data_IF_682627291855
#
_entry.id   IF_682627291855
#
_cell.length_a   1.000
_cell.length_b   1.000
_cell.length_c   1.000
_cell.angle_alpha   90.00
_cell.angle_beta   90.00
_cell.angle_gamma   90.00
#
_symmetry.space_group_name_H-M   'P 1'
#
loop_
_entity.id
_entity.type
_entity.pdbx_description
1 polymer ?
#
# COMPACT_ATOMS: atom_id res chain seq x y z
N UNK A 1 -4.10 10.94 29.11
CA UNK A 1 -3.65 9.69 28.66
C UNK A 1 -3.70 8.48 29.56
N UNK A 2 -4.31 7.54 28.90
CA UNK A 2 -4.48 6.29 29.64
C UNK A 2 -3.68 5.47 29.65
N UNK A 3 -2.74 5.41 30.69
CA UNK A 3 -1.38 4.40 31.01
C UNK A 3 -1.76 2.55 30.63
N UNK A 4 -0.90 2.32 30.13
CA UNK A 4 -1.15 0.40 29.66
C UNK A 4 -0.10 -0.11 30.49
N UNK A 5 -0.30 -0.16 31.54
CA UNK A 5 0.78 -0.90 32.64
C UNK A 5 1.01 -3.04 31.76
N UNK A 6 2.29 -3.15 32.03
CA UNK A 6 2.98 -4.51 31.67
C UNK A 6 4.10 -4.66 32.31
N UNK A 7 4.00 -4.95 33.59
CA UNK A 7 4.74 -5.24 34.68
C UNK A 7 5.56 -6.68 34.45
N UNK A 8 4.76 -7.37 33.68
CA UNK A 8 5.33 -8.85 33.57
C UNK A 8 6.60 -8.52 32.66
N UNK A 9 6.49 -7.86 31.77
CA UNK A 9 7.88 -7.42 30.50
C UNK A 9 8.80 -6.88 31.56
N UNK A 10 8.61 -6.59 32.28
CA UNK A 10 10.72 -6.01 33.13
C UNK A 10 10.87 -7.40 33.41
N UNK A 11 10.60 -8.86 33.62
CA UNK A 11 11.26 -10.13 33.76
C UNK A 11 12.21 -10.48 32.20
N UNK A 12 11.29 -10.09 31.26
CA UNK A 12 11.57 -10.29 30.49
C UNK A 12 12.77 -9.47 29.51
N UNK A 13 13.34 -7.83 30.22
CA UNK A 13 13.80 -6.86 30.15
C UNK A 13 15.02 -7.40 31.38
N UNK A 14 15.24 -8.15 32.26
CA UNK A 14 15.77 -8.42 33.26
C UNK A 14 16.40 -9.36 33.15
N UNK A 15 15.82 -10.73 32.02
CA UNK A 15 16.27 -11.85 32.09
C UNK A 15 17.21 -12.55 31.56
N UNK A 16 17.46 -13.38 31.37
CA UNK A 16 18.93 -14.36 30.25
C UNK A 16 18.13 -14.11 29.40
N UNK A 17 19.58 -13.42 28.68
CA UNK A 17 19.09 -13.48 26.60
C UNK A 17 20.04 -14.27 26.43
N UNK A 18 19.24 -15.57 25.44
CA UNK A 18 20.32 -15.88 24.75
C UNK A 18 21.39 -15.98 24.16
N UNK A 19 22.26 -16.64 23.77
CA UNK A 19 23.96 -16.02 23.12
C UNK A 19 23.92 -15.98 21.55
N UNK A 20 22.13 -16.51 20.95
CA UNK A 20 22.19 -16.64 19.56
C UNK A 20 20.64 -15.96 19.43
N UNK A 21 20.70 -15.24 18.08
CA UNK A 21 19.30 -14.71 17.63
C UNK A 21 18.20 -15.47 17.52
N UNK A 22 17.19 -15.33 18.06
CA UNK A 22 16.05 -16.46 17.58
C UNK A 22 15.44 -16.13 16.25
N UNK A 23 15.82 -15.23 15.60
CA UNK A 23 15.16 -15.11 14.45
C UNK A 23 16.50 -15.33 13.27
N UNK A 24 17.35 -15.71 13.61
CA UNK A 24 18.22 -16.30 12.58
C UNK A 24 17.96 -17.97 12.76
N UNK A 25 17.14 -18.09 11.49
CA UNK A 25 16.42 -19.59 11.02
C UNK A 25 18.02 -20.21 10.51
N UNK A 26 17.98 -21.68 10.65
CA UNK A 26 18.16 -22.34 10.10
C UNK A 26 18.37 -22.64 8.62
N UNK A 27 18.73 -22.73 7.64
CA UNK A 27 18.46 -23.36 6.35
C UNK A 27 17.49 -24.29 6.22
N UNK A 28 17.46 -25.85 6.77
CA UNK A 28 16.70 -26.64 6.60
C UNK A 28 15.55 -26.08 7.65
N UNK A 29 14.17 -26.50 7.12
CA UNK A 29 13.17 -26.35 7.12
C UNK A 29 12.35 -27.33 9.14
N UNK A 30 13.29 -28.45 9.14
CA UNK A 30 12.76 -29.54 10.34
C UNK A 30 12.23 -28.68 11.47
N UNK A 31 12.90 -27.37 11.80
CA UNK A 31 12.54 -27.01 12.98
C UNK A 31 11.01 -25.48 12.54
N UNK A 32 11.05 -25.88 11.44
CA UNK A 32 9.94 -24.03 11.23
C UNK A 32 8.51 -24.66 12.44
N UNK A 33 8.09 -25.91 12.92
CA UNK A 33 7.00 -26.34 13.03
C UNK A 33 6.88 -25.60 14.31
N UNK A 34 8.55 -26.38 15.29
CA UNK A 34 8.52 -26.08 16.66
C UNK A 34 8.77 -24.22 17.12
N UNK A 35 9.58 -23.86 15.67
CA UNK A 35 9.52 -22.41 16.01
C UNK A 35 8.36 -21.37 15.20
N UNK A 36 7.72 -22.39 15.06
CA UNK A 36 6.15 -21.22 14.73
C UNK A 36 6.61 -20.54 13.19
N UNK A 37 6.84 -20.97 12.18
CA UNK A 37 7.18 -20.32 10.80
C UNK A 37 6.13 -20.59 10.39
N UNK A 38 5.66 -19.90 9.89
CA UNK A 38 4.46 -20.12 8.96
C UNK A 38 5.28 -20.10 7.15
N UNK A 39 5.78 -19.40 6.95
CA UNK A 39 5.99 -18.99 5.83
C UNK A 39 7.58 -19.12 5.08
N UNK A 40 8.26 -19.20 4.29
CA UNK A 40 9.82 -18.32 4.11
C UNK A 40 9.32 -18.50 2.66
N UNK A 41 10.21 -16.98 2.22
CA UNK A 41 9.56 -16.29 1.29
C UNK A 41 11.05 -16.45 0.53
N UNK A 42 11.82 -15.60 -0.27
CA UNK A 42 12.96 -15.55 -0.99
C UNK A 42 13.94 -14.39 0.02
N UNK A 43 13.61 -13.32 0.43
CA UNK A 43 14.51 -12.57 1.47
C UNK A 43 13.75 -12.43 3.01
N UNK A 44 12.47 -12.72 3.30
CA UNK A 44 12.04 -12.43 4.73
C UNK A 44 11.20 -14.19 4.71
N UNK A 45 10.90 -13.89 6.02
CA UNK A 45 9.96 -15.21 5.94
C UNK A 45 8.73 -14.60 7.70
N UNK A 46 7.67 -15.34 7.58
CA UNK A 46 6.80 -14.68 8.36
C UNK A 46 6.65 -16.27 9.58
N UNK A 47 6.27 -15.52 11.08
CA UNK A 47 6.38 -16.13 11.76
C UNK A 47 5.62 -16.41 12.80
N UNK A 48 5.42 -16.55 13.96
CA UNK A 48 4.03 -16.55 14.94
C UNK A 48 4.85 -16.42 16.24
N UNK A 49 4.41 -14.99 16.97
CA UNK A 49 4.77 -14.72 17.91
C UNK A 49 4.72 -15.72 19.50
N UNK A 50 5.95 -16.31 20.05
CA UNK A 50 5.80 -17.15 20.85
C UNK A 50 5.06 -16.76 22.16
N UNK A 51 4.93 -15.38 22.36
CA UNK A 51 4.08 -14.46 23.55
C UNK A 51 3.11 -13.62 23.01
N UNK A 52 2.06 -13.91 21.74
CA UNK A 52 1.35 -13.56 21.30
C UNK A 52 0.39 -12.45 22.28
N UNK A 53 0.35 -11.42 21.90
CA UNK A 53 -0.52 -10.10 22.37
C UNK A 53 -2.26 -10.29 22.13
N UNK A 54 -2.39 -10.72 21.18
CA UNK A 54 -3.92 -11.72 20.31
C UNK A 54 -3.56 -12.47 19.84
N UNK A 55 -4.84 -13.43 19.34
CA UNK A 55 -4.44 -14.37 18.75
C UNK A 55 -4.37 -14.13 17.30
N UNK A 56 -3.37 -14.60 16.73
CA UNK A 56 -2.87 -14.93 15.56
C UNK A 56 -2.00 -13.52 15.17
N UNK A 57 -1.08 -13.36 16.04
CA UNK A 57 -0.39 -12.27 16.21
C UNK A 57 1.02 -12.89 15.64
N UNK A 58 1.52 -12.26 13.84
CA UNK A 58 2.59 -12.26 13.25
C UNK A 58 3.66 -11.57 13.38
N UNK A 59 4.71 -12.23 12.88
CA UNK A 59 6.01 -11.05 13.09
C UNK A 59 6.53 -11.60 11.01
N UNK A 60 6.78 -10.27 10.56
CA UNK A 60 7.53 -10.36 9.30
C UNK A 60 9.04 -10.05 9.31
N UNK A 61 9.99 -10.56 8.82
CA UNK A 61 11.58 -10.60 9.25
C UNK A 61 11.83 -10.96 8.24
N UNK A 62 12.96 -10.01 8.27
CA UNK A 62 14.56 -10.64 7.20
C UNK A 62 14.81 -11.94 7.28
N UNK A 63 15.36 -12.68 6.53
CA UNK A 63 16.67 -13.59 6.95
C UNK A 63 17.93 -13.42 7.15
N UNK A 64 18.56 -12.54 6.31
CA UNK A 64 19.62 -11.74 6.94
C UNK A 64 19.19 -10.87 8.14
N UNK A 65 20.22 -10.91 9.02
CA UNK A 65 20.39 -10.74 10.31
C UNK A 65 20.69 -9.02 10.20
N UNK A 66 19.93 -8.06 10.21
CA UNK A 66 20.21 -6.48 10.28
C UNK A 66 18.91 -5.97 11.68
N UNK A 67 19.54 -5.13 11.83
CA UNK A 67 18.99 -4.44 13.03
C UNK A 67 18.15 -2.79 13.10
N UNK A 68 18.22 -2.17 11.59
CA UNK A 68 17.54 -1.17 10.93
C UNK A 68 16.71 -1.09 10.00
N UNK A 69 15.73 -0.66 9.95
CA UNK A 69 15.25 -0.41 8.16
C UNK A 69 15.90 -0.22 7.37
N UNK A 70 16.95 0.94 7.83
CA UNK A 70 16.93 2.04 7.19
C UNK A 70 18.49 0.79 6.06
N UNK A 71 18.77 -0.12 6.65
CA UNK A 71 19.72 -1.22 6.49
C UNK A 71 18.97 -2.48 5.60
N UNK A 72 17.99 -2.07 4.89
CA UNK A 72 17.22 -3.17 4.44
C UNK A 72 17.75 -2.74 2.75
N UNK A 73 17.97 -4.02 1.99
CA UNK A 73 18.15 -3.77 0.13
C UNK A 73 16.76 -3.83 0.15
N UNK A 74 16.89 -3.17 -1.07
CA UNK A 74 15.63 -2.84 -1.85
C UNK A 74 14.47 -3.76 -1.80
N UNK A 75 15.09 -4.70 -2.17
CA UNK A 75 14.28 -6.15 -3.03
C UNK A 75 13.87 -6.83 -1.23
N UNK A 76 14.84 -6.89 -0.05
CA UNK A 76 14.23 -7.08 1.33
C UNK A 76 12.77 -6.43 1.79
N UNK A 77 13.42 -5.21 1.34
CA UNK A 77 12.27 -4.01 2.02
C UNK A 77 10.83 -4.17 0.88
N UNK A 78 10.79 -4.55 -0.49
CA UNK A 78 9.33 -4.84 -1.12
C UNK A 78 9.06 -5.75 -0.86
N UNK A 79 9.96 -7.11 -0.50
CA UNK A 79 9.06 -8.53 -0.20
C UNK A 79 8.57 -8.10 1.06
N UNK A 80 9.42 -7.85 1.99
CA UNK A 80 8.86 -7.11 3.11
C UNK A 80 7.62 -6.79 3.41
N UNK A 81 7.05 -5.42 2.42
CA UNK A 81 5.87 -4.88 2.62
C UNK A 81 4.72 -6.02 1.82
N UNK A 82 5.18 -6.33 1.02
CA UNK A 82 4.34 -7.32 0.20
C UNK A 82 3.58 -8.42 1.09
N UNK A 83 4.63 -8.95 2.29
CA UNK A 83 4.22 -9.88 2.90
C UNK A 83 3.21 -9.71 4.21
N UNK A 84 3.66 -8.56 4.96
CA UNK A 84 2.71 -7.56 5.73
C UNK A 84 1.33 -7.65 4.94
N UNK A 85 1.31 -7.32 3.22
CA UNK A 85 0.14 -6.72 2.88
C UNK A 85 -1.15 -8.11 2.73
N UNK A 86 -0.31 -9.49 2.72
CA UNK A 86 -0.61 -10.79 2.56
C UNK A 86 -1.02 -10.99 3.76
N UNK A 87 -0.68 -10.96 5.09
CA UNK A 87 -0.63 -11.45 6.43
C UNK A 87 -1.71 -10.66 6.98
N UNK A 88 -1.94 -8.98 6.60
CA UNK A 88 -3.22 -8.85 6.67
C UNK A 88 -4.04 -8.97 6.04
N UNK A 89 -4.50 -9.10 5.18
CA UNK A 89 -5.49 -10.31 4.28
C UNK A 89 -5.88 -11.78 4.74
N UNK A 90 -4.95 -12.40 4.80
CA UNK A 90 -4.87 -13.60 5.86
C UNK A 90 -5.26 -13.44 6.97
N UNK A 91 -5.17 -12.50 7.74
CA UNK A 91 -6.01 -12.55 9.16
C UNK A 91 -6.88 -11.52 9.20
N UNK A 92 -7.46 -11.09 7.98
CA UNK A 92 -8.75 -10.46 7.94
C UNK A 92 -9.75 -11.62 7.55
N UNK A 93 -9.31 -12.24 6.76
CA UNK A 93 -10.02 -13.12 6.40
C UNK A 93 -10.19 -14.79 7.65
N UNK A 94 -9.17 -14.90 8.11
CA UNK A 94 -9.27 -15.91 9.07
C UNK A 94 -9.48 -15.54 10.10
N UNK A 95 -9.40 -14.50 10.87
CA UNK A 95 -10.42 -14.05 12.65
C UNK A 95 -11.45 -12.67 12.17
N UNK A 96 -11.38 -12.31 11.30
CA UNK A 96 -12.17 -11.12 10.85
C UNK A 96 -12.04 -10.54 11.99
N UNK A 97 -10.56 -9.28 12.47
CA UNK A 97 -10.56 -8.74 13.34
C UNK A 97 -11.19 -7.61 13.05
N UNK A 98 -11.49 -6.52 13.63
CA UNK A 98 -12.20 -5.03 13.55
C UNK A 98 -11.32 -3.89 13.27
N UNK A 99 -9.78 -4.44 13.78
CA UNK A 99 -8.37 -3.78 12.88
C UNK A 99 -7.50 -4.35 13.34
N UNK A 100 -6.08 -4.31 12.93
CA UNK A 100 -4.92 -4.72 12.68
C UNK A 100 -3.69 -3.66 13.33
N UNK A 101 -2.75 -3.53 14.30
CA UNK A 101 -1.89 -2.68 14.13
C UNK A 101 -0.79 -3.36 12.92
N UNK A 102 -0.24 -2.82 12.47
CA UNK A 102 1.12 -2.81 11.93
C UNK A 102 2.40 -1.78 12.70
N UNK A 103 2.81 -2.13 13.08
CA UNK A 103 4.33 -1.69 13.84
C UNK A 103 5.90 -2.63 13.87
N UNK A 104 6.86 -1.72 13.62
CA UNK A 104 7.95 -2.10 14.57
C UNK A 104 8.41 -1.08 15.73
N UNK A 105 9.49 -1.75 16.53
CA UNK A 105 10.42 -1.17 17.19
C UNK A 105 11.41 -1.28 17.04
N UNK A 106 12.00 0.08 17.05
CA UNK A 106 13.47 0.20 16.69
C UNK A 106 14.77 0.65 17.76
N UNK A 107 15.34 -0.14 17.96
CA UNK A 107 16.06 1.00 19.35
C UNK A 107 15.58 -0.03 20.79
N UNK A 108 16.78 0.67 21.68
CA UNK A 108 15.69 -0.34 22.91
C UNK A 108 15.11 0.79 23.59
N UNK A 109 14.92 1.99 23.71
CA UNK A 109 13.87 3.04 23.81
C UNK A 109 12.82 3.03 22.99
N UNK A 110 12.68 2.40 22.11
CA UNK A 110 11.50 2.04 21.52
C UNK A 110 10.53 0.82 22.37
N UNK A 111 11.34 0.08 23.23
CA UNK A 111 10.79 -0.94 23.16
C UNK A 111 10.96 -2.64 22.71
N UNK A 112 12.06 -2.62 21.47
CA UNK A 112 12.52 -3.32 20.69
C UNK A 112 12.98 -4.76 21.81
N UNK A 113 12.12 -5.80 22.03
CA UNK A 113 12.38 -6.96 23.34
C UNK A 113 13.43 -7.69 22.33
N UNK A 114 13.56 -7.90 21.07
CA UNK A 114 14.93 -8.18 20.57
C UNK A 114 15.60 -7.22 19.29
N UNK A 115 16.79 -7.07 20.06
CA UNK A 115 17.21 -5.76 19.23
C UNK A 115 18.38 -5.77 18.31
N UNK A 116 18.84 -7.18 18.12
CA UNK A 116 19.72 -7.23 17.25
C UNK A 116 18.89 -7.51 15.59
N UNK A 117 17.73 -7.87 15.63
CA UNK A 117 16.91 -8.28 14.26
C UNK A 117 15.84 -7.88 13.87
N UNK A 118 15.50 -6.93 12.79
CA UNK A 118 14.32 -6.23 12.33
C UNK A 118 13.04 -7.14 12.40
N UNK A 119 11.81 -7.06 12.94
CA UNK A 119 10.77 -7.50 12.90
C UNK A 119 9.37 -6.53 13.03
N UNK A 120 8.49 -6.69 12.13
CA UNK A 120 7.55 -5.81 12.23
C UNK A 120 6.29 -6.98 12.66
N UNK A 121 5.57 -6.31 13.57
CA UNK A 121 4.50 -7.21 14.50
C UNK A 121 3.13 -6.73 13.32
N UNK A 122 2.24 -7.61 12.94
CA UNK A 122 1.02 -7.56 12.88
C UNK A 122 0.22 -8.25 14.50
N UNK A 123 -0.90 -7.45 14.98
CA UNK A 123 -1.53 -7.57 15.86
C UNK A 123 -3.15 -7.78 15.28
N UNK A 124 -3.87 -8.35 15.23
CA UNK A 124 -5.19 -8.57 15.59
C UNK A 124 -6.10 -7.86 16.52
N UNK A 125 -6.76 -7.12 16.21
CA UNK A 125 -7.43 -6.10 17.50
C UNK A 125 -8.94 -6.42 17.08
N UNK A 126 -9.76 -6.45 18.49
CA UNK A 126 -11.06 -6.20 18.39
C UNK A 126 -11.65 -5.41 19.78
N UNK A 127 -12.73 -4.40 19.50
CA UNK A 127 -13.39 -3.49 20.55
C UNK A 127 -13.84 -4.59 21.74
N UNK A 128 -12.67 -4.21 23.33
CA UNK A 128 -13.14 -4.68 24.36
C UNK A 128 -12.20 -5.66 24.22
N UNK A 129 -10.85 -6.52 23.51
CA UNK A 129 -10.50 -7.07 23.21
C UNK A 129 -9.07 -6.91 24.62
N UNK A 130 -8.97 -6.25 25.24
CA UNK A 130 -8.45 -5.54 26.74
C UNK A 130 -9.45 -6.38 28.05
N UNK A 131 -9.68 -7.41 28.53
CA UNK A 131 -10.52 -7.74 29.39
C UNK A 131 -10.32 -7.21 30.77
N UNK A 132 -11.48 -7.37 31.87
CA UNK A 132 -11.06 -7.17 33.16
C UNK A 132 -10.14 -8.27 33.87
N UNK A 133 -10.10 -9.17 33.24
CA UNK A 133 -8.58 -9.87 33.69
C UNK A 133 -7.18 -9.18 33.34
N UNK A 134 -7.34 -8.81 31.96
CA UNK A 134 -6.03 -8.31 31.75
C UNK A 134 -5.65 -7.03 32.61
N UNK A 135 -6.80 -6.15 33.07
CA UNK A 135 -6.56 -5.21 33.61
C UNK A 135 -6.29 -5.00 34.89
N UNK A 136 -7.12 -5.75 35.87
CA UNK A 136 -7.14 -6.05 36.99
C UNK A 136 -6.08 -7.31 38.02
N UNK A 137 -5.94 -8.56 37.16
CA UNK A 137 -5.07 -9.48 37.00
C UNK A 137 -4.47 -9.52 36.64
N UNK A 138 -3.81 -8.88 35.83
CA UNK A 138 -2.49 -8.77 34.74
C UNK A 138 -2.14 -10.44 33.83
N UNK A 139 -3.56 -10.45 33.55
CA UNK A 139 -3.63 -12.02 32.89
C UNK A 139 -4.23 -11.83 31.58
N UNK A 140 -3.80 -11.90 30.48
CA UNK A 140 -4.30 -12.23 29.18
C UNK A 140 -4.82 -13.69 29.33
N UNK A 141 -6.44 -13.10 29.18
CA UNK A 141 -6.95 -14.70 28.01
C UNK A 141 -6.57 -14.74 26.48
N UNK A 142 -5.66 -15.81 26.24
CA UNK A 142 -5.90 -16.18 24.92
C UNK A 142 -6.91 -17.31 24.47
N UNK A 143 -7.73 -17.24 23.53
CA UNK A 143 -8.91 -18.29 23.31
C UNK A 143 -8.56 -19.20 22.39
N UNK A 144 -7.42 -19.23 22.05
CA UNK A 144 -6.82 -20.61 21.11
C UNK A 144 -5.49 -20.39 21.50
N UNK A 145 -5.04 -21.98 21.39
CA UNK A 145 -4.04 -22.42 21.44
C UNK A 145 -3.10 -22.01 20.07
N UNK A 146 -1.73 -21.94 20.85
CA UNK A 146 -0.68 -21.27 19.84
C UNK A 146 -0.52 -22.60 18.64
N UNK A 147 -0.63 -23.52 18.68
CA UNK A 147 -0.44 -24.79 18.08
C UNK A 147 -1.56 -25.38 17.12
N UNK A 148 -3.02 -24.87 17.70
CA UNK A 148 -4.17 -24.96 17.13
C UNK A 148 -3.94 -23.67 16.18
N UNK A 149 -3.47 -22.49 16.40
CA UNK A 149 -3.25 -20.99 15.53
C UNK A 149 -2.81 -21.57 14.43
N UNK A 150 -1.53 -22.12 14.53
CA UNK A 150 -0.49 -22.55 13.70
C UNK A 150 -1.02 -23.11 12.42
N UNK A 151 -1.37 -24.36 12.77
CA UNK A 151 -2.12 -25.24 11.70
C UNK A 151 -3.41 -24.54 11.06
N UNK A 152 -3.69 -23.71 11.77
CA UNK A 152 -5.03 -22.64 10.71
C UNK A 152 -4.37 -22.12 10.33
N UNK A 153 -3.19 -21.72 10.37
CA UNK A 153 -3.03 -20.19 9.44
C UNK A 153 -2.44 -21.00 8.44
N UNK A 154 -0.95 -22.20 8.91
CA UNK A 154 -0.10 -22.66 7.45
C UNK A 154 -0.76 -22.81 6.49
N UNK A 155 -1.90 -23.24 5.92
CA UNK A 155 -2.18 -23.78 4.57
C UNK A 155 -2.38 -22.04 3.85
N UNK A 156 -3.21 -21.46 4.86
CA UNK A 156 -3.58 -19.99 3.95
C UNK A 156 -1.90 -19.44 3.60
N UNK A 157 -1.06 -19.91 4.17
CA UNK A 157 0.77 -19.07 3.94
C UNK A 157 1.05 -19.59 2.49
N UNK A 158 0.87 -20.80 2.20
CA UNK A 158 1.19 -21.65 1.30
C UNK A 158 0.23 -20.70 -0.66
N UNK A 159 -1.04 -20.35 -0.38
CA UNK A 159 -1.55 -19.90 -1.70
C UNK A 159 -1.20 -18.41 -1.50
N UNK A 160 -0.29 -17.59 -0.96
CA UNK A 160 0.35 -16.18 -0.80
C UNK A 160 0.86 -16.16 -2.19
N UNK A 161 0.85 -15.35 -3.44
CA UNK A 161 1.25 -15.32 -4.74
C UNK A 161 2.65 -14.25 -3.82
N UNK A 162 3.85 -14.84 -3.66
CA UNK A 162 4.39 -13.48 -4.43
C UNK A 162 4.09 -12.78 -5.53
N UNK A 163 3.58 -11.17 -5.35
CA UNK A 163 3.56 -10.36 -6.00
C UNK A 163 4.98 -10.12 -7.00
N UNK A 164 5.25 -11.23 -8.07
CA UNK A 164 6.56 -11.13 -8.45
C UNK A 164 7.04 -9.51 -8.70
N UNK A 165 7.27 -8.76 -8.30
CA UNK A 165 8.16 -7.78 -8.84
C UNK A 165 8.41 -7.72 -10.61
N UNK A 166 8.73 -8.58 -11.23
CA UNK A 166 8.75 -8.77 -12.81
C UNK A 166 7.30 -8.46 -13.58
N UNK A 167 6.10 -8.03 -12.89
CA UNK A 167 5.11 -7.42 -13.60
C UNK A 167 5.17 -5.67 -13.62
N UNK A 168 6.25 -5.97 -13.06
CA UNK A 168 6.71 -3.89 -12.95
C UNK A 168 7.43 -3.82 -14.22
N UNK A 169 8.41 -4.81 -14.03
CA UNK A 169 9.71 -4.41 -14.96
C UNK A 169 9.33 -5.22 -16.81
N UNK A 170 8.46 -6.14 -16.50
CA UNK A 170 8.23 -6.85 -17.72
C UNK A 170 6.90 -5.53 -18.40
N UNK A 171 6.79 -4.56 -17.85
CA UNK A 171 5.87 -3.69 -18.72
C UNK A 171 6.73 -2.69 -20.07
N UNK A 172 7.91 -2.46 -19.59
CA UNK A 172 9.21 -1.83 -20.47
C UNK A 172 9.51 -2.66 -21.38
N UNK A 173 9.87 -4.35 -21.20
CA UNK A 173 10.27 -5.22 -22.03
C UNK A 173 9.17 -5.36 -22.70
N UNK A 174 7.66 -5.19 -22.60
CA UNK A 174 6.71 -5.92 -23.28
C UNK A 174 6.32 -4.52 -24.06
N UNK A 175 6.41 -3.00 -23.65
CA UNK A 175 6.66 -1.97 -24.76
C UNK A 175 7.64 -1.66 -25.71
N UNK A 176 9.05 -1.99 -24.92
CA UNK A 176 10.18 -2.37 -26.10
C UNK A 176 9.87 -3.59 -27.11
N UNK A 177 9.65 -5.29 -27.12
CA UNK A 177 9.35 -5.37 -27.89
C UNK A 177 8.05 -5.48 -28.83
N UNK A 178 7.23 -4.33 -28.11
CA UNK A 178 6.13 -3.98 -29.50
C UNK A 178 6.78 -3.01 -30.03
N UNK A 179 7.47 -2.17 -29.64
CA UNK A 179 8.32 -1.21 -30.60
C UNK A 179 8.96 -2.07 -31.65
N UNK A 180 9.84 -3.25 -31.42
CA UNK A 180 10.69 -4.04 -32.29
C UNK A 180 10.01 -4.62 -33.21
N UNK A 181 8.93 -5.09 -32.95
CA UNK A 181 8.09 -6.30 -33.72
C UNK A 181 6.98 -5.01 -35.03
N UNK A 182 6.22 -3.28 -34.24
CA UNK A 182 6.00 -2.99 -35.62
C UNK A 182 7.22 -2.58 -35.90
N UNK A 183 8.87 -2.11 -35.75
CA UNK A 183 9.34 -1.45 -36.59
C UNK A 183 9.95 -2.78 -37.94
N UNK A 184 10.03 -4.41 -37.25
CA UNK A 184 10.34 -5.03 -38.26
C UNK A 184 8.95 -5.57 -39.02
N UNK A 185 7.76 -5.21 -38.97
CA UNK A 185 6.73 -5.42 -39.53
C UNK A 185 6.74 -4.11 -40.77
N UNK A 186 6.88 -2.81 -39.85
CA UNK A 186 6.89 -1.82 -41.18
C UNK A 186 7.95 -2.09 -42.13
N UNK A 187 9.21 -2.72 -41.79
CA UNK A 187 10.21 -2.79 -43.41
C UNK A 187 9.82 -3.73 -43.94
N UNK A 188 9.06 -5.30 -43.51
CA UNK A 188 8.73 -5.69 -44.30
C UNK A 188 7.50 -5.48 -45.40
N UNK A 189 6.82 -4.58 -44.67
CA UNK A 189 5.50 -3.73 -45.58
C UNK A 189 6.68 -3.08 -46.95
N UNK A 190 7.08 -2.65 -46.68
CA UNK A 190 8.08 -1.40 -47.21
C UNK A 190 9.04 -2.28 -48.48
N UNK A 191 9.52 -3.19 -48.03
CA UNK A 191 10.26 -4.47 -48.84
C UNK A 191 9.30 -4.93 -50.02
N UNK A 192 7.99 -5.31 -49.34
CA UNK A 192 7.07 -6.06 -50.48
C UNK A 192 5.95 -5.65 -50.75
N UNK A 193 6.26 -3.46 -50.73
CA UNK A 193 5.29 -3.10 -51.72
C UNK A 193 5.76 -2.09 -51.78
N UNK A 194 5.90 -1.68 -53.25
CA UNK A 194 6.44 -0.53 -54.23
C UNK A 194 5.52 1.01 -53.76
N UNK A 195 4.20 0.35 -53.94
CA UNK A 195 3.77 2.39 -53.17
C UNK A 195 4.42 2.32 -52.11
N UNK A 196 4.83 1.74 -51.28
CA UNK A 196 5.18 2.64 -50.01
C UNK A 196 6.30 3.07 -50.11
N UNK A 197 7.43 2.92 -51.29
CA UNK A 197 8.21 3.65 -51.64
C UNK A 197 8.33 4.89 -52.72
N UNK A 198 7.31 5.16 -52.95
CA UNK A 198 6.98 6.05 -54.00
C UNK A 198 6.83 7.37 -53.01
N UNK A 199 7.25 8.71 -53.62
CA UNK A 199 7.71 9.99 -53.27
C UNK A 199 6.85 10.55 -53.63
N UNK A 200 6.08 11.25 -52.14
CA UNK A 200 4.67 12.17 -52.24
C UNK A 200 5.73 13.50 -52.06
N UNK A 201 5.15 14.50 -52.63
CA UNK A 201 5.01 15.58 -52.33
C UNK A 201 3.87 16.59 -51.79
N UNK A 202 4.09 16.74 -50.66
CA UNK A 202 3.06 17.60 -50.21
C UNK A 202 3.05 18.97 -50.39
N UNK A 203 1.61 20.01 -50.97
CA UNK A 203 1.11 21.11 -51.29
C UNK A 203 0.57 21.41 -50.48
N UNK A 204 0.65 22.57 -50.09
CA UNK A 204 -0.13 23.38 -49.08
C UNK A 204 -0.49 24.56 -49.57
N UNK A 205 -2.01 24.74 -50.14
CA UNK A 205 -2.15 26.35 -50.55
C UNK A 205 -2.81 26.67 -49.42
N UNK A 206 -2.62 27.41 -48.60
CA UNK A 206 -3.53 28.60 -47.87
C UNK A 206 -3.44 29.68 -48.14
N UNK A 207 -4.91 30.30 -48.41
CA UNK A 207 -5.16 31.59 -49.36
C UNK A 207 -4.29 32.49 -49.32
N UNK A 208 -3.95 32.53 -50.99
CA UNK A 208 -3.27 33.77 -51.44
C UNK A 208 -2.10 33.39 -51.72
N UNK A 209 -1.60 33.12 -52.97
CA UNK A 209 -0.47 33.20 -53.72
C UNK A 209 1.14 32.41 -53.57
N UNK A 210 1.09 31.63 -51.70
CA UNK A 210 2.15 30.90 -51.69
C UNK A 210 2.30 29.26 -51.62
N UNK A 211 2.22 29.07 -52.73
CA UNK A 211 1.93 27.16 -52.98
C UNK A 211 3.20 27.04 -51.93
N UNK A 212 3.08 26.18 -50.60
CA UNK A 212 4.33 25.85 -50.50
C UNK A 212 4.67 24.04 -50.60
N UNK A 213 5.25 23.85 -50.79
CA UNK A 213 5.90 22.03 -51.13
C UNK A 213 6.74 22.03 -50.80
N UNK A 214 6.75 20.62 -50.11
CA UNK A 214 7.52 19.90 -49.17
C UNK A 214 8.44 18.88 -49.99
N UNK A 215 9.70 18.65 -49.89
CA UNK A 215 10.73 17.98 -50.11
C UNK A 215 10.03 16.76 -50.52
N UNK A 216 10.42 16.07 -51.75
CA UNK A 216 9.62 14.71 -52.23
C UNK A 216 10.14 13.54 -51.54
N UNK A 217 9.15 13.05 -50.19
CA UNK A 217 9.37 11.86 -49.53
C UNK A 217 8.87 10.66 -49.66
N UNK A 218 9.86 9.74 -49.36
CA UNK A 218 9.32 8.27 -49.46
C UNK A 218 7.67 8.25 -48.28
N UNK A 219 6.51 7.61 -48.53
CA UNK A 219 5.38 7.46 -48.35
C UNK A 219 5.63 6.79 -46.92
N UNK A 220 6.57 5.89 -46.69
CA UNK A 220 6.98 4.67 -45.85
C UNK A 220 7.70 5.92 -44.57
N UNK A 221 8.26 6.96 -44.77
CA UNK A 221 8.56 7.72 -44.14
C UNK A 221 7.77 8.86 -42.93
N UNK A 222 6.40 9.07 -43.83
CA UNK A 222 5.44 9.93 -43.80
C UNK A 222 4.35 8.99 -42.53
N UNK A 223 4.63 7.57 -42.61
CA UNK A 223 3.53 6.66 -41.98
C UNK A 223 4.61 6.26 -40.85
N UNK A 224 5.88 6.78 -40.63
CA UNK A 224 6.72 6.16 -39.71
C UNK A 224 6.89 7.81 -38.62
N UNK A 225 6.89 8.45 -39.16
CA UNK A 225 6.65 10.02 -38.72
C UNK A 225 5.12 9.97 -38.10
N UNK A 226 4.23 9.21 -38.40
CA UNK A 226 2.77 9.28 -37.75
C UNK A 226 3.03 9.00 -36.92
N UNK A 227 3.19 7.23 -36.96
CA UNK A 227 3.32 6.25 -35.52
C UNK A 227 4.19 6.99 -34.61
N UNK A 228 5.39 7.65 -34.93
CA UNK A 228 6.42 8.15 -33.64
C UNK A 228 5.71 8.74 -32.76
N UNK A 229 5.34 9.62 -33.79
CA UNK A 229 4.58 10.80 -33.24
C UNK A 229 3.42 10.95 -32.35
N UNK A 230 2.47 9.88 -32.53
CA UNK A 230 1.17 9.08 -32.08
C UNK A 230 1.72 8.63 -30.92
N UNK A 231 2.87 7.94 -31.00
CA UNK A 231 3.48 7.22 -29.68
C UNK A 231 4.10 8.06 -28.64
N UNK A 232 4.40 8.90 -29.06
CA UNK A 232 5.40 10.40 -27.88
C UNK A 232 4.26 11.21 -27.64
N UNK A 233 2.92 11.27 -28.25
CA UNK A 233 2.04 11.76 -27.38
C UNK A 233 1.13 11.13 -26.75
N UNK A 234 0.97 9.74 -26.94
CA UNK A 234 0.48 8.58 -25.87
C UNK A 234 1.28 8.78 -24.85
N UNK A 235 2.40 8.41 -24.67
CA UNK A 235 3.51 8.89 -23.79
C UNK A 235 3.37 10.06 -22.77
N UNK A 236 3.20 11.26 -23.11
CA UNK A 236 3.02 12.63 -22.62
C UNK A 236 1.78 12.17 -22.27
N UNK A 237 0.73 11.86 -22.67
CA UNK A 237 -0.60 11.41 -22.10
C UNK A 237 -0.70 10.96 -20.90
N UNK A 238 -0.13 9.63 -21.08
CA UNK A 238 -0.07 8.34 -19.97
C UNK A 238 1.00 9.37 -18.67
N UNK A 239 1.99 9.91 -19.08
CA UNK A 239 2.83 11.00 -17.89
C UNK A 239 2.31 11.76 -17.39
N UNK A 240 1.10 12.28 -18.06
CA UNK A 240 0.30 13.63 -17.93
C UNK A 240 -0.78 12.99 -16.64
N UNK A 241 -1.25 11.72 -17.02
CA UNK A 241 -2.68 11.04 -16.38
C UNK A 241 -1.50 10.40 -15.13
N UNK A 242 -0.80 9.91 -14.78
CA UNK A 242 0.38 9.31 -13.94
C UNK A 242 0.47 10.78 -13.07
N UNK A 243 0.70 12.04 -13.59
CA UNK A 243 1.35 12.96 -12.80
C UNK A 243 0.02 13.56 -11.85
N UNK A 244 -0.97 13.24 -12.62
CA UNK A 244 -2.80 13.86 -12.47
C UNK A 244 -3.22 12.89 -10.85
N UNK A 245 -2.52 11.77 -11.01
CA UNK A 245 -3.32 10.56 -9.93
C UNK A 245 -2.55 11.05 -9.14
N UNK A 246 -1.30 11.14 -9.02
CA UNK A 246 0.10 11.29 -7.89
C UNK A 246 -0.64 12.56 -6.92
N UNK A 247 -1.21 13.77 -8.15
CA UNK A 247 -1.49 14.93 -7.13
C UNK A 247 -2.91 14.27 -6.49
N UNK A 248 -3.46 13.36 -7.11
CA UNK A 248 -4.89 13.70 -6.65
C UNK A 248 -4.70 12.39 -4.86
N UNK A 249 -3.75 11.80 -4.88
CA UNK A 249 -3.03 10.82 -4.23
C UNK A 249 -2.94 11.67 -2.66
N UNK A 250 -1.53 12.57 -3.39
CA UNK A 250 -1.14 13.85 -2.35
C UNK A 250 -2.22 14.85 -1.56
N UNK A 251 -3.31 15.26 -2.54
CA UNK A 251 -4.50 16.08 -1.53
C UNK A 251 -5.20 15.17 -0.88
N UNK A 252 -5.19 13.43 -1.33
CA UNK A 252 -6.04 12.34 -0.55
C UNK A 252 -5.89 12.36 0.93
N UNK A 253 -4.14 12.09 1.08
CA UNK A 253 -3.58 12.22 1.99
C UNK A 253 -3.44 13.27 2.91
N UNK A 254 -3.30 14.71 2.32
CA UNK A 254 -3.36 15.44 3.19
C UNK A 254 -4.33 15.98 3.72
N UNK A 255 -5.76 15.67 3.07
CA UNK A 255 -7.12 16.08 3.47
C UNK A 255 -7.36 14.65 4.75
N UNK A 256 -6.75 13.45 5.12
CA UNK A 256 -6.83 12.48 5.82
C UNK A 256 -5.93 13.07 7.12
N UNK A 257 -5.16 13.61 7.32
CA UNK A 257 -4.39 14.34 7.95
C UNK A 257 -5.25 15.52 8.74
N UNK A 258 -5.72 16.42 7.88
CA UNK A 258 -6.50 17.00 8.13
C UNK A 258 -7.39 16.64 9.51
N UNK A 259 -8.26 15.63 8.55
CA UNK A 259 -9.23 14.91 9.40
C UNK A 259 -9.00 13.94 10.40
N UNK A 260 -7.82 13.72 10.72
CA UNK A 260 -7.22 12.78 11.44
C UNK A 260 -6.68 13.76 12.80
N UNK A 261 -6.69 15.00 12.51
CA UNK A 261 -6.09 16.05 13.83
C UNK A 261 -7.57 16.57 13.94
N UNK A 262 -8.37 16.68 13.34
CA UNK A 262 -9.64 17.05 13.44
C UNK A 262 -10.43 16.15 14.50
N UNK A 263 -10.45 14.98 14.17
CA UNK A 263 -11.01 13.95 14.89
C UNK A 263 -10.10 13.89 16.59
N UNK A 264 -8.60 13.99 16.18
CA UNK A 264 -7.82 13.84 17.61
C UNK A 264 -8.54 14.86 18.38
N UNK A 265 -8.44 16.27 17.76
CA UNK A 265 -8.86 17.54 18.67
C UNK A 265 -10.19 17.35 19.09
N UNK A 266 -11.29 16.56 18.42
CA UNK A 266 -12.53 16.66 19.16
C UNK A 266 -12.48 15.01 20.17
N UNK A 267 -11.88 13.97 19.93
CA UNK A 267 -12.02 13.43 21.37
C UNK A 267 -11.01 13.74 22.44
N UNK A 268 -10.66 14.97 22.47
CA UNK A 268 -9.56 15.62 23.43
C UNK A 268 -10.31 17.06 24.17
N UNK A 269 -11.68 16.80 23.99
CA UNK A 269 -12.80 17.88 24.51
C UNK A 269 -13.27 17.41 25.49
N UNK A 270 -12.68 18.44 26.67
CA UNK A 270 -13.70 18.14 27.89
C UNK A 270 -14.98 17.78 27.80
N UNK A 271 -15.63 16.76 28.14
CA UNK A 271 -16.71 15.88 28.41
C UNK A 271 -17.51 17.30 28.91
N UNK A 272 -17.17 18.17 29.67
CA UNK A 272 -17.84 19.60 30.29
C UNK A 272 -19.00 19.90 29.06
N UNK A 273 -18.34 20.50 27.83
CA UNK A 273 -18.48 21.44 26.96
C UNK A 273 -20.25 20.09 26.16
N UNK A 274 -19.74 19.27 26.54
CA UNK A 274 -20.67 17.81 25.60
C UNK A 274 -22.05 18.22 26.55
N UNK A 275 -22.10 18.75 27.60
CA UNK A 275 -23.40 18.53 28.71
C UNK A 275 -23.97 20.29 28.30
N UNK A 276 -23.50 21.35 27.83
CA UNK A 276 -24.14 22.23 27.70
C UNK A 276 -25.64 22.02 26.82
N UNK A 277 -26.75 21.90 27.10
CA UNK A 277 -27.45 21.84 26.42
C UNK A 277 -27.93 23.42 25.83
N UNK A 278 -27.92 23.05 24.17
CA UNK A 278 -28.18 24.24 23.17
C UNK A 278 -28.95 25.38 23.76
N UNK A 279 -28.64 26.46 23.97
CA UNK A 279 -29.57 27.57 24.29
C UNK A 279 -30.52 27.60 23.21
N UNK A 280 -31.75 28.04 23.78
CA UNK A 280 -32.73 27.75 22.42
C UNK A 280 -31.98 29.06 21.31
N UNK A 281 -32.30 28.56 20.51
CA UNK A 281 -31.70 29.63 19.62
C UNK A 281 -32.94 30.78 19.40
N UNK A 282 -33.02 31.91 19.68
CA UNK A 282 -34.24 33.13 19.58
C UNK A 282 -35.01 32.60 18.18
N UNK A 283 -35.81 32.13 18.05
CA UNK A 283 -37.07 32.27 16.96
C UNK A 283 -36.98 33.33 16.23
N UNK A 284 -36.13 33.50 14.70
CA UNK A 284 -36.36 34.79 13.83
C UNK A 284 -37.49 35.58 13.53
N UNK A 285 -38.14 36.00 13.73
CA UNK A 285 -39.03 37.16 13.86
C UNK A 285 -39.60 36.89 12.59
N UNK A 286 -41.00 36.59 12.82
CA UNK A 286 -41.58 36.11 11.39
C UNK A 286 -42.01 37.11 10.32
N UNK A 287 -41.11 36.99 9.25
CA UNK A 287 -41.31 37.55 8.17
C UNK A 287 -43.04 37.96 7.64
N UNK A 288 -43.02 39.22 7.69
CA UNK A 288 -44.20 39.62 7.36
C UNK A 288 -44.78 38.90 5.83
N UNK A 289 -45.84 38.86 5.55
CA UNK A 289 -46.01 38.09 4.21
C UNK A 289 -46.57 39.10 3.76
N UNK A 290 -45.59 39.24 2.63
CA UNK A 290 -46.24 40.46 1.43
C UNK A 290 -47.07 39.65 0.40
N UNK A 291 -48.72 39.74 0.37
CA UNK A 291 -49.40 39.13 -0.47
C UNK A 291 -49.43 39.23 -1.99
N UNK A 292 -49.48 38.01 -2.71
CA UNK A 292 -49.19 37.94 -4.04
C UNK A 292 -50.41 39.22 -5.08
N UNK A 293 -49.42 39.87 -5.53
CA UNK A 293 -50.14 41.20 -6.61
C UNK A 293 -50.31 40.41 -8.04
N UNK A 294 -51.44 40.36 -8.56
CA UNK A 294 -52.01 39.01 -9.68
C UNK A 294 -51.28 39.49 -10.96
N UNK A 295 -51.16 38.30 -11.72
CA UNK A 295 -50.83 38.73 -13.38
C UNK A 295 -51.91 39.27 -13.92
N UNK A 296 -51.49 40.40 -14.60
CA UNK A 296 -52.38 41.31 -15.43
C UNK A 296 -51.96 40.04 -16.72
N UNK A 297 -53.18 40.01 -17.51
CA UNK A 297 -53.82 39.41 -18.96
C UNK A 297 -53.03 40.35 -19.91
N UNK A 298 -52.55 40.38 -21.11
CA UNK A 298 -52.08 41.19 -21.75
C UNK A 298 -50.72 40.65 -23.03
#
# INVERSE_FOLDING_TARGET
>A
METLWAPWRLDYILGPKPDSCVFCLPEHTEEDEARLVLYRGRHNFVIMNKFPYNNGHLMVTPFRHVMDLAALEPDEAHEMMDLLQTCTTMLRQRFNPQGINVGLNLGEAAGAGIREHLHFHLVPRWNGDSSFMAVMSETRVIPEHLHSTYHALKPCSTACPARDGKEADMRFVKVLVLVLVFFISMMFFVQNNAVLSQTVTLKLDLFFDTAWSSIALPFYFMVLCAFLMGALLTMLLLMISRMRAGAALRRANKRIRVLEKELNSLRNLPLETARKTPEPVAAPAPVAATDPTPAKAG
#
